data_IF_832772475468
#
_entry.id   IF_832772475468
#
_cell.length_a   1.000
_cell.length_b   1.000
_cell.length_c   1.000
_cell.angle_alpha   90.00
_cell.angle_beta   90.00
_cell.angle_gamma   90.00
#
_symmetry.space_group_name_H-M   'P 1'
#
loop_
_entity.id
_entity.type
_entity.pdbx_description
1 polymer ?
#
# COMPACT_ATOMS: atom_id res chain seq x y z
N UNK A 1 7.16 3.58 1.07
CA UNK A 1 6.80 2.58 2.33
C UNK A 1 6.76 3.66 3.65
N UNK A 2 5.95 4.65 3.59
CA UNK A 2 6.00 5.79 4.78
C UNK A 2 4.91 6.15 4.13
N UNK A 3 3.80 5.61 3.77
CA UNK A 3 2.51 6.13 3.72
C UNK A 3 1.38 6.24 4.92
N UNK A 4 2.15 5.46 5.85
CA UNK A 4 1.16 5.06 7.00
C UNK A 4 -0.23 4.32 7.06
N UNK A 5 0.17 3.68 5.74
CA UNK A 5 -0.81 2.31 5.56
C UNK A 5 0.70 1.30 5.26
N UNK A 6 0.31 0.06 6.83
CA UNK A 6 1.20 -0.95 6.62
C UNK A 6 1.13 -1.94 6.25
N UNK A 7 0.10 -2.75 5.51
CA UNK A 7 0.30 -2.69 4.26
C UNK A 7 0.90 -2.57 2.98
N UNK A 8 0.59 -1.65 2.54
CA UNK A 8 1.12 -0.80 1.39
C UNK A 8 2.96 -0.57 1.48
N UNK A 9 3.14 0.07 2.88
CA UNK A 9 4.43 0.19 3.44
C UNK A 9 5.27 -0.90 3.78
N UNK A 10 4.52 -2.08 3.87
CA UNK A 10 5.12 -3.36 4.19
C UNK A 10 6.06 -3.94 2.56
N UNK A 11 4.85 -3.38 1.02
CA UNK A 11 4.79 -3.94 0.31
C UNK A 11 6.03 -3.59 0.28
N UNK A 12 6.19 -1.81 -0.47
CA UNK A 12 6.89 -1.04 -0.77
C UNK A 12 8.79 -1.50 0.04
N UNK A 13 8.44 -1.76 1.06
CA UNK A 13 9.81 -1.93 1.70
C UNK A 13 10.15 -3.55 1.36
N UNK A 14 9.48 -4.41 1.30
CA UNK A 14 9.48 -5.56 0.22
C UNK A 14 10.44 -5.65 -0.89
N UNK A 15 9.88 -4.68 -1.75
CA UNK A 15 10.69 -3.97 -3.04
C UNK A 15 11.72 -3.93 -3.56
N UNK A 16 12.30 -2.43 -1.98
CA UNK A 16 13.45 -2.29 -2.20
C UNK A 16 14.21 -3.50 -1.55
N UNK A 17 14.13 -4.23 -0.08
CA UNK A 17 14.73 -5.12 0.30
C UNK A 17 15.44 -6.34 -0.73
N UNK A 18 14.16 -6.64 -1.24
CA UNK A 18 13.90 -7.77 -2.26
C UNK A 18 14.24 -7.98 -3.66
N UNK A 19 13.98 -7.06 -4.25
CA UNK A 19 13.60 -6.65 -5.60
C UNK A 19 12.59 -7.07 -6.46
N UNK A 20 11.63 -7.91 -5.50
CA UNK A 20 10.69 -8.59 -6.16
C UNK A 20 9.59 -8.72 -5.02
N UNK A 21 8.29 -8.32 -5.77
CA UNK A 21 7.09 -8.28 -4.97
C UNK A 21 5.86 -9.12 -5.63
N UNK A 22 5.38 -9.80 -5.03
CA UNK A 22 4.12 -11.26 -5.56
C UNK A 22 3.26 -9.39 -6.43
N UNK A 23 2.92 -10.48 -7.43
CA UNK A 23 1.77 -9.49 -8.00
C UNK A 23 0.41 -8.84 -7.52
N UNK A 24 -0.15 -9.72 -6.81
CA UNK A 24 -1.06 -9.00 -5.65
C UNK A 24 -0.97 -7.67 -5.43
N UNK A 25 0.78 -7.47 -4.63
CA UNK A 25 1.26 -6.96 -4.15
C UNK A 25 1.35 -5.57 -4.67
N UNK A 26 1.92 -5.89 -5.66
CA UNK A 26 1.77 -4.64 -7.15
C UNK A 26 0.48 -4.15 -7.67
N UNK A 27 -0.31 -4.69 -7.55
CA UNK A 27 -1.68 -4.38 -7.64
C UNK A 27 -1.90 -3.23 -6.59
N UNK A 28 -2.29 -3.98 -5.34
CA UNK A 28 -2.02 -2.69 -4.01
C UNK A 28 -1.49 -1.31 -4.11
N UNK A 29 -0.34 -1.62 -4.25
CA UNK A 29 0.86 -0.12 -4.32
C UNK A 29 0.27 0.32 -6.05
N UNK A 30 0.39 -0.29 -6.69
CA UNK A 30 0.11 0.78 -7.78
C UNK A 30 -1.95 1.25 -7.94
N UNK A 31 -2.47 0.75 -7.27
CA UNK A 31 -3.90 1.03 -7.27
C UNK A 31 -3.89 2.11 -6.15
N UNK A 32 -3.18 1.84 -5.06
CA UNK A 32 -2.84 3.41 -3.96
C UNK A 32 -2.62 4.35 -4.45
N UNK A 33 -1.04 4.34 -5.13
CA UNK A 33 -0.46 5.41 -5.72
C UNK A 33 -1.71 6.19 -6.89
N UNK A 34 -2.04 5.58 -7.96
CA UNK A 34 -2.85 5.90 -8.54
C UNK A 34 -4.37 6.27 -8.38
N UNK A 35 -5.28 5.66 -9.06
CA UNK A 35 -6.62 6.34 -9.10
C UNK A 35 -7.43 6.00 -8.00
N UNK A 36 -6.19 4.68 -6.92
CA UNK A 36 -6.95 5.10 -5.50
C UNK A 36 -6.92 5.66 -4.70
N UNK A 37 -6.26 5.97 -4.23
CA UNK A 37 -5.79 6.74 -3.17
C UNK A 37 -5.02 8.45 -3.54
N UNK A 38 -3.81 8.62 -4.24
CA UNK A 38 -3.02 9.28 -4.16
C UNK A 38 -3.07 10.51 -5.28
N UNK A 39 -3.87 10.29 -6.68
CA UNK A 39 -3.84 10.67 -7.63
C UNK A 39 -2.66 10.80 -8.60
N UNK A 40 -1.89 10.04 -8.79
CA UNK A 40 -0.28 10.49 -9.01
C UNK A 40 -0.27 9.49 -10.38
N UNK A 41 0.45 10.14 -11.28
CA UNK A 41 0.34 9.27 -12.80
C UNK A 41 1.16 7.74 -12.62
N UNK A 42 0.86 7.10 -13.40
CA UNK A 42 1.14 5.78 -13.37
C UNK A 42 3.00 5.69 -13.65
N UNK A 43 3.07 6.48 -14.60
CA UNK A 43 4.45 7.19 -14.95
C UNK A 43 5.40 7.17 -13.59
N UNK A 44 5.32 7.82 -12.44
CA UNK A 44 6.03 7.92 -11.55
C UNK A 44 5.95 6.85 -10.60
N UNK A 45 5.13 5.92 -10.76
CA UNK A 45 4.95 4.41 -10.23
C UNK A 45 5.96 3.59 -11.36
N UNK A 46 5.69 3.46 -12.37
CA UNK A 46 6.60 2.64 -13.69
C UNK A 46 8.22 3.37 -12.96
N UNK A 47 8.67 4.56 -12.93
CA UNK A 47 10.23 4.68 -12.93
C UNK A 47 10.36 4.00 -11.63
N UNK A 48 9.64 4.12 -10.36
CA UNK A 48 10.53 3.71 -9.52
C UNK A 48 9.91 1.96 -9.36
N UNK A 49 9.21 1.13 -10.22
CA UNK A 49 9.22 -0.18 -10.53
C UNK A 49 10.57 -0.54 -11.21
N UNK A 50 10.82 0.14 -12.53
CA UNK A 50 12.03 -0.12 -13.07
C UNK A 50 13.32 -0.26 -12.68
N UNK A 51 13.79 0.48 -11.56
CA UNK A 51 14.71 0.91 -10.89
C UNK A 51 14.86 -0.20 -10.00
N UNK A 52 13.73 -0.73 -9.06
CA UNK A 52 13.85 -1.48 -8.10
C UNK A 52 13.08 -2.89 -7.84
N UNK A 53 12.73 -3.19 -9.33
CA UNK A 53 12.26 -4.47 -9.34
C UNK A 53 13.37 -5.30 -10.56
N UNK A 54 14.21 -6.59 -9.72
CA UNK A 54 14.89 -7.49 -10.12
C UNK A 54 14.09 -8.30 -11.56
N UNK A 55 12.66 -8.24 -11.89
CA UNK A 55 11.98 -8.49 -12.85
C UNK A 55 11.35 -7.61 -13.79
N UNK A 56 12.31 -5.88 -13.48
CA UNK A 56 11.85 -5.28 -14.63
C UNK A 56 11.96 -5.44 -15.63
N UNK A 57 10.77 -5.68 -16.37
CA UNK A 57 10.72 -5.51 -18.29
C UNK A 57 10.13 -4.13 -18.53
N UNK A 58 10.51 -3.27 -19.35
CA UNK A 58 9.62 -2.00 -20.06
C UNK A 58 8.57 -2.52 -20.64
N UNK A 59 8.23 -3.44 -21.15
CA UNK A 59 6.64 -3.88 -21.69
C UNK A 59 5.78 -4.18 -20.66
N UNK A 60 5.85 -5.51 -20.02
CA UNK A 60 5.20 -5.49 -19.09
C UNK A 60 4.73 -4.54 -17.76
N UNK A 61 6.34 -3.72 -17.27
CA UNK A 61 5.84 -3.33 -16.31
C UNK A 61 5.32 -1.70 -17.40
N UNK A 62 5.29 -1.17 -18.38
CA UNK A 62 4.00 0.01 -18.99
C UNK A 62 2.79 -0.70 -18.95
N UNK A 63 2.99 -1.92 -19.27
CA UNK A 63 1.45 -2.31 -19.52
C UNK A 63 0.42 -2.53 -18.19
N UNK A 64 1.00 -2.97 -16.87
CA UNK A 64 0.23 -3.15 -15.78
C UNK A 64 0.06 -2.13 -15.26
N UNK A 65 0.92 -1.33 -14.96
CA UNK A 65 0.97 0.11 -14.64
C UNK A 65 -0.56 0.89 -15.41
N UNK A 66 -0.48 0.65 -16.93
CA UNK A 66 -1.38 1.50 -17.53
C UNK A 66 -2.85 0.46 -17.10
N UNK A 67 -2.87 -0.79 -16.72
CA UNK A 67 -4.10 -1.70 -16.41
C UNK A 67 -4.42 -1.14 -14.98
N UNK A 68 -3.39 -0.73 -14.73
CA UNK A 68 -3.75 -0.61 -12.65
C UNK A 68 -4.20 0.67 -12.06
N UNK A 69 -4.11 1.60 -13.38
CA UNK A 69 -4.59 3.40 -13.05
C UNK A 69 -5.86 3.19 -13.88
N UNK A 70 -6.45 2.14 -14.71
CA UNK A 70 -7.16 2.50 -15.57
C UNK A 70 -7.00 3.28 -16.64
N UNK A 71 -5.82 3.40 -16.72
CA UNK A 71 -5.33 4.23 -18.04
C UNK A 71 -5.51 3.51 -19.60
N UNK A 72 -5.74 1.73 -19.56
CA UNK A 72 -5.76 1.03 -20.45
C UNK A 72 -6.05 -0.20 -20.21
N UNK A 73 -6.54 -1.19 -20.87
CA UNK A 73 -7.21 -2.42 -20.85
C UNK A 73 -8.00 -2.79 -19.78
N UNK A 74 -7.86 -2.27 -18.79
CA UNK A 74 -9.29 -2.29 -17.43
C UNK A 74 -9.59 -0.90 -17.65
N UNK A 75 -11.00 -1.05 -17.29
CA UNK A 75 -11.78 0.37 -16.99
C UNK A 75 -12.90 -0.16 -15.98
N UNK A 76 -12.74 -1.21 -15.52
CA UNK A 76 -13.94 -1.05 -14.12
C UNK A 76 -13.04 -0.43 -13.04
N UNK A 77 -12.65 0.69 -12.96
CA UNK A 77 -12.24 1.78 -11.88
C UNK A 77 -12.86 1.92 -10.99
N UNK A 78 -14.13 1.86 -10.64
CA UNK A 78 -14.86 1.62 -9.10
C UNK A 78 -14.46 0.37 -8.30
N UNK A 79 -13.19 -0.85 -9.05
CA UNK A 79 -12.89 -1.98 -8.45
C UNK A 79 -11.71 -1.53 -7.62
N UNK A 80 -11.71 -0.82 -6.59
CA UNK A 80 -10.72 -0.24 -6.07
C UNK A 80 -10.40 -0.76 -4.67
N UNK A 81 -8.54 -0.98 -4.91
CA UNK A 81 -8.06 -2.14 -3.59
C UNK A 81 -8.52 -1.49 -2.26
N UNK A 82 -8.62 -1.87 -1.42
CA UNK A 82 -8.75 -1.03 0.16
C UNK A 82 -7.30 -0.98 0.24
N UNK A 83 -6.56 -0.41 0.97
CA UNK A 83 -5.16 -0.73 1.37
C UNK A 83 -4.92 -1.45 3.00
N UNK A 84 -6.17 -1.27 4.02
CA UNK A 84 -6.49 -1.72 4.93
C UNK A 84 -7.30 -3.42 4.68
N UNK A 85 -8.03 -3.68 4.52
CA UNK A 85 -8.96 -4.66 4.18
C UNK A 85 -8.20 -5.81 3.15
N UNK A 86 -7.46 -5.70 1.65
CA UNK A 86 -7.08 -6.43 0.90
C UNK A 86 -6.10 -7.41 1.22
N UNK A 87 -5.29 -6.98 2.17
CA UNK A 87 -4.53 -7.85 2.99
C UNK A 87 -4.60 -8.72 3.96
N UNK A 88 -5.65 -8.11 4.83
CA UNK A 88 -6.48 -9.40 5.55
C UNK A 88 -7.14 -10.47 5.36
N UNK A 89 -7.79 -10.54 4.04
CA UNK A 89 -8.11 -11.63 3.57
C UNK A 89 -6.95 -13.00 3.62
N UNK A 90 -5.78 -12.81 2.97
CA UNK A 90 -4.92 -13.52 2.98
C UNK A 90 -3.73 -13.72 4.59
N UNK A 91 -3.87 -12.65 4.87
CA UNK A 91 -2.75 -12.15 5.90
C UNK A 91 -3.71 -11.58 7.08
N UNK A 92 -4.56 -12.31 8.10
CA UNK A 92 -5.47 -11.97 9.00
C UNK A 92 -4.67 -11.54 10.32
N UNK A 93 -3.60 -11.70 10.69
CA UNK A 93 -2.45 -11.91 11.40
C UNK A 93 -1.86 -10.35 11.50
N UNK A 94 -1.20 -10.38 9.81
CA UNK A 94 -0.83 -9.47 9.81
C UNK A 94 0.99 -9.64 10.10
N UNK A 95 1.03 -10.75 9.52
CA UNK A 95 2.74 -11.56 9.66
C UNK A 95 3.36 -10.73 9.10
N UNK A 96 3.04 -10.33 7.68
CA UNK A 96 3.61 -9.95 6.63
C UNK A 96 4.04 -8.30 7.06
N UNK A 97 3.19 -7.55 7.63
CA UNK A 97 3.28 -6.31 8.09
C UNK A 97 4.13 -6.22 9.27
N UNK A 98 4.79 -7.47 10.27
CA UNK A 98 5.15 -7.60 11.70
C UNK A 98 6.89 -7.73 11.13
N UNK A 99 6.70 -8.32 9.69
CA UNK A 99 8.52 -8.66 9.23
C UNK A 99 8.90 -7.77 8.04
N UNK A 100 7.79 -6.73 7.58
CA UNK A 100 8.84 -5.70 6.72
C UNK A 100 8.54 -4.25 7.57
N UNK A 101 7.57 -4.28 8.42
CA UNK A 101 7.08 -3.16 9.11
C UNK A 101 7.27 -3.26 10.72
N UNK A 102 8.74 -3.48 11.38
CA UNK A 102 9.50 -4.08 12.59
C UNK A 102 8.96 -3.60 13.70
N UNK A 103 8.67 -2.07 13.14
CA UNK A 103 8.27 -1.14 14.62
C UNK A 103 6.46 -1.15 14.68
N UNK A 104 6.15 -1.73 13.93
CA UNK A 104 4.35 -2.80 14.59
C UNK A 104 4.30 -3.89 14.67
N UNK A 105 5.50 -4.46 15.37
CA UNK A 105 6.00 -5.95 15.26
C UNK A 105 4.83 -6.39 16.38
N UNK A 106 4.43 -5.33 17.42
CA UNK A 106 3.66 -6.21 18.51
C UNK A 106 2.83 -5.64 18.66
N UNK A 107 1.85 -4.76 17.38
CA UNK A 107 0.58 -4.29 17.58
C UNK A 107 -0.38 -5.70 17.75
N UNK A 108 -1.35 -5.77 18.71
CA UNK A 108 -2.21 -6.37 18.09
C UNK A 108 -2.76 -6.62 16.67
N UNK A 109 -3.16 -7.56 16.11
CA UNK A 109 -3.76 -7.97 14.75
C UNK A 109 -5.34 -7.26 14.46
N UNK A 110 -5.96 -6.82 15.41
CA UNK A 110 -7.33 -5.34 15.59
C UNK A 110 -6.47 -4.31 15.06
N UNK A 111 -5.03 -4.32 15.05
CA UNK A 111 -5.07 -2.69 14.83
C UNK A 111 -3.51 -2.69 13.92
N UNK A 112 -3.11 -3.81 13.43
CA UNK A 112 -2.10 -4.06 12.76
C UNK A 112 -2.21 -3.04 11.34
N UNK A 113 -3.04 -3.35 10.60
CA UNK A 113 -3.89 -2.58 9.44
C UNK A 113 -4.29 -1.39 9.36
N UNK A 114 -4.20 -0.84 10.48
CA UNK A 114 -4.96 0.73 10.79
C UNK A 114 -4.45 1.11 12.18
N UNK A 115 -3.47 1.06 12.22
CA UNK A 115 -3.26 1.49 13.59
C UNK A 115 -3.24 2.43 14.52
N UNK A 116 -3.39 3.49 13.85
CA UNK A 116 -4.10 4.67 13.84
C UNK A 116 -4.88 4.74 14.66
N UNK A 117 -6.08 4.03 14.11
CA UNK A 117 -7.20 3.40 15.14
C UNK A 117 -6.67 3.14 16.95
N UNK A 118 -5.65 2.41 16.94
CA UNK A 118 -5.13 2.01 18.19
C UNK A 118 -5.50 2.50 19.54
N UNK A 119 -5.88 2.85 20.38
CA UNK A 119 -5.85 3.31 21.86
C UNK A 119 -4.49 4.13 21.99
N UNK A 120 -3.65 5.77 22.34
CA UNK A 120 -2.62 5.55 22.96
C UNK A 120 -2.10 4.99 23.63
N UNK A 121 -2.53 4.67 24.60
CA UNK A 121 -2.25 3.79 25.71
C UNK A 121 -1.74 2.40 25.24
N UNK A 122 -2.45 2.05 24.00
CA UNK A 122 -1.99 0.32 23.51
C UNK A 122 -0.73 0.59 22.99
N UNK A 123 -0.94 1.84 21.91
CA UNK A 123 0.60 2.06 21.52
C UNK A 123 1.41 2.42 21.82
N UNK A 124 1.74 2.99 23.16
CA UNK A 124 2.96 2.99 24.06
C UNK A 124 3.20 1.63 24.45
N UNK A 125 2.62 0.58 25.08
CA UNK A 125 2.24 -0.40 25.53
C UNK A 125 3.17 -1.38 24.26
N UNK A 126 2.95 -1.02 22.79
CA UNK A 126 3.67 -1.84 22.29
C UNK A 126 4.90 -1.36 21.46
N UNK A 127 5.37 0.13 21.91
CA UNK A 127 6.43 0.93 21.45
C UNK A 127 6.83 1.25 20.20
N UNK A 128 5.62 1.65 20.08
CA UNK A 128 5.14 2.45 18.69
C UNK A 128 4.38 3.46 18.66
N UNK A 129 4.78 4.50 18.87
CA UNK A 129 3.60 5.88 18.67
C UNK A 129 3.64 6.39 17.71
N UNK A 130 1.68 6.46 16.91
CA UNK A 130 1.70 6.79 15.61
C UNK A 130 1.96 8.30 15.50
N UNK A 131 2.59 8.70 14.22
CA UNK A 131 2.90 10.13 14.34
C UNK A 131 4.49 10.45 15.03
N UNK A 132 4.47 9.37 15.75
CA UNK A 132 6.18 9.68 16.00
C UNK A 132 7.07 8.56 15.57
N UNK A 133 6.87 7.53 16.08
CA UNK A 133 7.90 6.34 15.48
C UNK A 133 7.18 5.87 14.32
N UNK A 134 5.99 5.53 13.85
CA UNK A 134 5.36 5.23 12.45
C UNK A 134 4.31 6.40 12.19
N UNK A 135 4.75 6.75 11.24
CA UNK A 135 3.79 8.12 10.20
C UNK A 135 2.13 7.53 10.04
N UNK A 136 1.55 9.01 10.65
CA UNK A 136 0.11 8.71 10.32
C UNK A 136 -0.54 8.82 8.94
N UNK A 137 -1.08 7.87 8.54
CA UNK A 137 -1.83 7.85 6.91
C UNK A 137 -2.13 9.18 6.40
N UNK A 138 -0.75 9.84 4.81
CA UNK A 138 -0.91 10.51 4.39
C UNK A 138 -2.24 10.70 3.74
N UNK A 139 -3.51 9.97 4.01
CA UNK A 139 -4.41 10.07 2.65
C UNK A 139 -5.75 9.26 3.67
N UNK A 140 -6.71 10.01 3.60
CA UNK A 140 -7.88 9.16 3.80
C UNK A 140 -8.67 8.37 2.93
N UNK A 141 -8.45 7.21 2.89
CA UNK A 141 -8.69 6.39 1.68
C UNK A 141 -10.30 6.42 1.41
N UNK A 142 -10.90 6.07 2.37
CA UNK A 142 -12.63 6.20 2.07
C UNK A 142 -13.37 7.39 1.16
N UNK A 143 -12.18 8.42 1.66
CA UNK A 143 -12.68 10.02 0.75
C UNK A 143 -11.93 10.33 -0.02
N UNK A 144 -11.08 10.14 -0.55
CA UNK A 144 -9.76 10.00 -1.21
C UNK A 144 -10.16 9.05 -2.92
N UNK A 145 -10.36 7.66 -2.24
CA UNK A 145 -10.80 6.33 -3.14
C UNK A 145 -12.49 7.28 -4.00
N UNK A 146 -13.47 7.78 -3.01
CA UNK A 146 -14.72 8.35 -3.51
C UNK A 146 -14.32 9.73 -4.16
N UNK A 147 -13.73 10.29 -3.99
CA UNK A 147 -13.28 11.81 -4.72
C UNK A 147 -12.27 11.49 -6.13
N UNK A 148 -11.80 10.36 -5.90
CA UNK A 148 -10.78 9.95 -7.59
C UNK A 148 -11.63 8.99 -7.96
N UNK A 149 -12.77 8.50 -7.63
CA UNK A 149 -13.90 7.30 -8.59
C UNK A 149 -14.94 8.95 -9.64
N UNK A 150 -14.69 9.63 -8.83
CA UNK A 150 -15.51 10.86 -9.73
C UNK A 150 -14.47 12.14 -10.69
N UNK A 151 -13.58 10.97 -10.29
CA UNK A 151 -12.73 12.09 -11.12
C UNK A 151 -11.89 11.56 -12.91
N UNK A 152 -12.47 10.14 -13.05
CA UNK A 152 -12.25 8.96 -14.15
C UNK A 152 -13.44 9.09 -14.90
#
# INVERSE_FOLDING_TARGET
>A
GKTGYPFVDAIMRQLRQEGFIHHLGRHMVACFLTRGDLWISWEAGARVFEEELLDADYAVNNFNWLWLSCSGFFYQYFRCYSPIAFGKKTDPNGDYIRKYVPELKSFDKKYIYEPWRAPIVDQKKWGCVIGNDYPKPIVAHDEASKANMSKV
#
